data_IF_104653488848
#
_entry.id   IF_104653488848
#
_cell.length_a   1.000
_cell.length_b   1.000
_cell.length_c   1.000
_cell.angle_alpha   90.00
_cell.angle_beta   90.00
_cell.angle_gamma   90.00
#
_symmetry.space_group_name_H-M   'P 1'
#
loop_
_entity.id
_entity.type
_entity.pdbx_description
1 polymer ?
#
# COMPACT_ATOMS: atom_id res chain seq x y z
N UNK A 1 -21.87 -20.70 25.56
CA UNK A 1 -20.30 -19.86 26.10
C UNK A 1 -19.72 -19.77 24.71
N UNK A 2 -19.94 -20.82 23.51
CA UNK A 2 -19.57 -20.98 21.95
C UNK A 2 -20.16 -19.63 21.21
N UNK A 3 -21.52 -18.93 21.35
CA UNK A 3 -21.91 -18.03 20.88
C UNK A 3 -21.24 -16.61 21.06
N UNK A 4 -20.82 -16.37 22.30
CA UNK A 4 -20.30 -15.05 22.62
C UNK A 4 -18.77 -15.73 21.96
N UNK A 5 -18.21 -16.65 22.04
CA UNK A 5 -16.70 -16.49 21.45
C UNK A 5 -16.71 -16.33 20.24
N UNK A 6 -17.53 -17.05 19.17
CA UNK A 6 -17.95 -16.46 17.97
C UNK A 6 -17.80 -15.08 17.50
N UNK A 7 -19.23 -14.04 18.55
CA UNK A 7 -19.00 -12.85 18.04
C UNK A 7 -17.68 -12.23 18.32
N UNK A 8 -16.99 -12.43 19.32
CA UNK A 8 -15.70 -11.82 19.61
C UNK A 8 -14.94 -12.03 18.39
N UNK A 9 -14.46 -13.30 17.99
CA UNK A 9 -13.41 -13.94 16.73
C UNK A 9 -13.62 -12.96 15.88
N UNK A 10 -15.24 -12.72 15.57
CA UNK A 10 -15.26 -12.00 13.98
C UNK A 10 -15.17 -10.19 14.31
N UNK A 11 -15.20 -10.20 15.30
CA UNK A 11 -14.87 -8.79 15.82
C UNK A 11 -13.18 -8.44 16.24
N UNK A 12 -12.51 -9.38 16.13
CA UNK A 12 -11.44 -9.73 16.21
C UNK A 12 -10.81 -9.70 14.64
N UNK A 13 -11.53 -10.45 13.93
CA UNK A 13 -11.26 -10.53 12.71
C UNK A 13 -11.37 -9.50 12.10
N UNK A 14 -13.11 -9.09 11.72
CA UNK A 14 -12.55 -7.38 11.37
C UNK A 14 -11.43 -6.42 11.56
N UNK A 15 -11.25 -6.49 12.84
CA UNK A 15 -10.60 -5.39 13.63
C UNK A 15 -8.94 -5.74 13.07
N UNK A 16 -8.50 -7.06 12.72
CA UNK A 16 -7.71 -7.16 12.14
C UNK A 16 -7.33 -7.20 10.47
N UNK A 17 -8.21 -6.83 9.84
CA UNK A 17 -8.49 -7.18 8.44
C UNK A 17 -8.19 -5.33 8.45
N UNK A 18 -8.82 -4.29 8.89
CA UNK A 18 -8.96 -2.84 9.16
C UNK A 18 -7.43 -2.35 9.47
N UNK A 19 -6.37 -3.23 10.55
CA UNK A 19 -5.37 -2.52 10.55
C UNK A 19 -4.65 -3.15 9.75
N UNK A 20 -4.59 -4.13 9.23
CA UNK A 20 -4.03 -4.42 8.06
C UNK A 20 -4.00 -3.54 6.84
N UNK A 21 -5.16 -3.20 6.56
CA UNK A 21 -5.74 -2.23 5.08
C UNK A 21 -4.95 -1.05 5.78
N UNK A 22 -5.42 -0.30 6.92
CA UNK A 22 -4.19 0.96 7.40
C UNK A 22 -2.86 0.99 7.30
N UNK A 23 -2.58 -0.56 8.18
CA UNK A 23 -1.08 -0.47 7.29
C UNK A 23 -0.48 -0.73 5.93
N UNK A 24 -1.02 -1.15 4.99
CA UNK A 24 -1.53 -1.13 3.77
C UNK A 24 -1.12 -0.34 3.18
N UNK A 25 -2.23 0.62 3.36
CA UNK A 25 -2.10 2.09 2.69
C UNK A 25 -0.81 3.24 3.56
N UNK A 26 -0.67 2.88 4.67
CA UNK A 26 0.77 3.90 4.96
C UNK A 26 1.54 3.05 4.13
N UNK A 27 2.32 1.91 4.22
CA UNK A 27 3.05 1.26 3.22
C UNK A 27 3.24 2.05 1.59
N UNK A 28 1.93 1.80 1.04
CA UNK A 28 1.98 2.12 -0.24
C UNK A 28 2.17 3.73 -0.38
N UNK A 29 1.87 4.49 0.24
CA UNK A 29 2.44 6.04 0.89
C UNK A 29 3.58 6.04 1.06
N UNK A 30 4.03 5.31 1.92
CA UNK A 30 5.46 5.91 2.18
C UNK A 30 6.60 5.00 0.87
N UNK A 31 6.17 4.25 0.53
CA UNK A 31 6.91 3.77 -1.01
C UNK A 31 6.79 4.76 -2.46
N UNK A 32 5.37 5.12 -2.57
CA UNK A 32 5.45 6.48 -3.41
C UNK A 32 5.83 7.38 -3.16
N UNK A 33 6.14 8.16 -1.67
CA UNK A 33 6.45 9.03 -1.81
C UNK A 33 8.23 8.86 -1.53
N UNK A 34 8.70 8.07 -1.45
CA UNK A 34 9.77 7.48 -1.48
C UNK A 34 10.66 7.31 -2.84
N UNK A 35 9.51 6.85 -3.89
CA UNK A 35 9.93 7.13 -5.32
C UNK A 35 9.74 8.88 -5.88
N UNK A 36 8.82 9.14 -5.13
CA UNK A 36 8.44 11.31 -5.64
C UNK A 36 9.86 11.90 -5.41
N UNK A 37 10.31 11.70 -3.96
CA UNK A 37 11.21 12.89 -3.45
C UNK A 37 12.46 12.43 -3.77
N UNK A 38 12.92 11.61 -3.87
CA UNK A 38 14.36 10.92 -4.71
C UNK A 38 15.01 11.18 -5.83
N UNK A 39 15.06 12.48 -5.33
CA UNK A 39 16.16 13.15 -6.51
C UNK A 39 17.66 12.58 -6.16
N UNK A 40 17.71 11.86 -5.23
CA UNK A 40 19.16 10.94 -4.75
C UNK A 40 19.03 9.64 -4.74
N UNK A 41 19.25 9.03 -5.70
CA UNK A 41 20.05 7.95 -6.20
C UNK A 41 19.07 6.30 -6.33
N UNK A 42 19.25 6.09 -7.25
CA UNK A 42 18.25 4.37 -7.65
C UNK A 42 18.27 3.30 -6.30
N UNK A 43 19.23 3.53 -5.39
CA UNK A 43 19.62 3.10 -4.43
C UNK A 43 18.57 2.93 -3.31
N UNK A 44 17.53 4.05 -2.83
CA UNK A 44 16.99 4.44 -1.57
C UNK A 44 15.32 3.75 -2.64
N UNK A 45 15.53 3.57 -4.02
CA UNK A 45 14.08 3.55 -4.42
C UNK A 45 14.55 1.59 -4.57
N UNK A 46 15.67 0.64 -4.94
CA UNK A 46 15.35 -0.02 -5.06
C UNK A 46 15.26 -0.58 -3.23
N UNK A 47 15.93 -0.01 -2.27
CA UNK A 47 15.59 -0.90 -0.90
C UNK A 47 14.39 -0.70 -0.43
N UNK A 48 13.35 0.40 -0.96
CA UNK A 48 11.96 0.57 -0.83
C UNK A 48 11.34 -0.41 -1.59
N UNK A 49 11.39 -0.73 -2.77
CA UNK A 49 10.98 -1.70 -3.31
C UNK A 49 10.93 -2.90 -3.22
N UNK A 50 12.46 -3.36 -2.47
CA UNK A 50 13.13 -4.67 -1.92
C UNK A 50 12.44 -5.01 -0.17
N UNK A 51 12.25 -3.90 0.53
CA UNK A 51 11.90 -4.06 1.82
C UNK A 51 10.00 -4.07 1.39
N UNK A 52 9.84 -3.66 0.48
CA UNK A 52 7.84 -3.46 -0.06
C UNK A 52 7.59 -4.88 -0.19
N UNK A 53 8.55 -5.78 -0.87
CA UNK A 53 7.87 -7.07 -1.15
C UNK A 53 8.74 -7.50 -0.21
N UNK A 54 9.69 -7.61 0.23
CA UNK A 54 9.90 -8.34 1.90
C UNK A 54 8.60 -8.45 2.58
N UNK A 55 8.07 -7.20 2.78
CA UNK A 55 6.95 -7.46 3.59
C UNK A 55 6.00 -7.82 3.42
N UNK A 56 5.72 -7.82 2.25
CA UNK A 56 4.80 -8.48 1.32
C UNK A 56 4.19 -10.08 1.06
N UNK A 57 5.70 -10.62 1.42
CA UNK A 57 6.25 -11.96 1.73
C UNK A 57 5.60 -12.59 3.03
N UNK A 58 6.59 -11.71 4.15
CA UNK A 58 5.75 -11.81 5.35
C UNK A 58 4.38 -12.07 5.86
N UNK A 59 3.67 -10.79 4.89
CA UNK A 59 2.41 -10.87 5.61
C UNK A 59 1.72 -12.23 4.88
N UNK A 60 2.16 -12.46 4.03
CA UNK A 60 1.10 -13.80 3.35
C UNK A 60 1.90 -15.07 3.69
N UNK A 61 2.81 -15.30 4.38
CA UNK A 61 3.61 -16.30 4.76
C UNK A 61 2.94 -16.66 6.13
N UNK A 62 2.54 -15.60 7.04
CA UNK A 62 1.81 -15.23 8.91
C UNK A 62 0.92 -14.60 9.05
N UNK A 63 0.40 -14.14 7.71
CA UNK A 63 -1.54 -13.55 7.97
C UNK A 63 -1.90 -14.37 7.80
N UNK A 64 -3.34 -14.55 8.16
CA UNK A 64 -4.85 -15.02 7.09
C UNK A 64 -4.95 -14.45 6.52
N UNK A 65 -6.03 -15.70 5.51
CA UNK A 65 -5.92 -15.15 3.87
C UNK A 65 -6.94 -13.19 4.19
N UNK A 66 -7.45 -12.98 4.96
CA UNK A 66 -8.53 -11.80 5.19
C UNK A 66 -7.48 -10.78 5.76
N UNK A 67 -6.69 -11.14 6.43
CA UNK A 67 -5.35 -9.99 6.93
C UNK A 67 -4.56 -9.66 5.62
N UNK A 68 -3.98 -10.58 5.20
CA UNK A 68 -3.73 -10.57 3.53
C UNK A 68 -4.25 -9.64 2.78
N UNK A 69 -5.15 -9.87 2.29
CA UNK A 69 -6.78 -9.13 1.71
C UNK A 69 -6.72 -7.81 1.72
N UNK A 70 -6.77 -6.95 3.10
CA UNK A 70 -6.60 -6.05 3.74
C UNK A 70 -5.48 -5.78 3.55
N UNK A 71 -4.36 -5.81 3.68
CA UNK A 71 -2.96 -5.48 3.29
C UNK A 71 -3.06 -4.78 1.99
N UNK A 72 -3.20 -5.81 1.24
CA UNK A 72 -2.63 -6.13 -0.65
C UNK A 72 -4.21 -4.85 -1.18
N UNK A 73 -5.03 -5.05 -0.72
CA UNK A 73 -5.81 -3.98 -0.63
C UNK A 73 -5.72 -2.31 -0.22
N UNK A 74 -5.52 -2.31 0.67
CA UNK A 74 -4.65 -1.26 1.13
C UNK A 74 -3.13 -0.21 0.44
N UNK A 75 -2.14 -1.14 0.18
CA UNK A 75 -1.29 -0.99 -0.43
C UNK A 75 -1.45 -1.00 -1.83
N UNK A 76 -2.13 -1.11 -2.77
CA UNK A 76 -2.49 -1.35 -4.35
C UNK A 76 -3.50 -0.29 -4.29
N UNK A 77 -4.61 -0.27 -3.54
CA UNK A 77 -5.38 0.97 -3.71
C UNK A 77 -4.58 2.45 -3.11
N UNK A 78 -3.73 2.55 -2.43
CA UNK A 78 -2.78 3.98 -2.40
C UNK A 78 -2.27 3.89 -3.50
N UNK A 79 -1.26 2.90 -4.15
CA UNK A 79 -0.21 3.06 -4.95
C UNK A 79 -1.01 3.43 -6.29
N UNK A 80 -2.67 2.84 -6.62
CA UNK A 80 -3.21 3.58 -7.65
C UNK A 80 -3.74 4.25 -7.66
N UNK A 81 -3.87 5.16 -6.07
CA UNK A 81 -5.14 6.16 -6.46
C UNK A 81 -3.77 7.63 -6.27
N UNK A 82 -2.41 7.41 -5.78
CA UNK A 82 -1.29 8.28 -6.08
C UNK A 82 -0.77 8.48 -7.37
N UNK A 83 -0.57 7.37 -7.68
CA UNK A 83 -0.28 7.00 -9.34
C UNK A 83 -0.98 7.66 -10.19
N UNK A 84 -2.12 7.80 -10.44
CA UNK A 84 -3.20 8.35 -11.16
C UNK A 84 -3.27 10.04 -10.91
N UNK A 85 -3.18 10.03 -9.60
CA UNK A 85 -3.07 11.88 -9.31
C UNK A 85 -1.61 12.58 -9.74
N UNK A 86 -0.97 12.02 -10.29
CA UNK A 86 0.29 12.08 -10.98
C UNK A 86 0.08 12.38 -12.27
N UNK A 87 -0.10 11.80 -12.93
CA UNK A 87 -0.58 11.39 -14.27
C UNK A 87 -1.32 12.44 -14.60
N UNK A 88 -2.41 13.62 -14.38
CA UNK A 88 -3.10 14.78 -13.89
C UNK A 88 -2.52 15.98 -13.85
N UNK A 89 -1.36 15.98 -14.06
CA UNK A 89 -0.48 17.05 -13.55
C UNK A 89 0.36 16.97 -14.76
N UNK A 90 0.39 15.59 -15.85
CA UNK A 90 1.51 15.07 -16.58
C UNK A 90 0.54 15.93 -18.02
N UNK A 91 -0.94 15.67 -18.02
CA UNK A 91 -1.35 16.32 -19.37
C UNK A 91 -1.46 17.88 -19.38
N UNK A 92 -0.74 19.03 -18.97
CA UNK A 92 -0.73 19.96 -18.87
C UNK A 92 0.76 20.84 -19.20
N UNK A 93 1.87 19.67 -19.43
CA UNK A 93 2.52 20.13 -20.22
C UNK A 93 2.90 19.98 -21.94
N UNK A 94 1.64 20.28 -22.68
CA UNK A 94 2.08 19.90 -24.07
C UNK A 94 2.91 20.81 -24.28
N UNK A 95 3.98 20.39 -25.21
CA UNK A 95 5.17 21.47 -25.70
C UNK A 95 4.88 21.67 -26.75
N UNK A 96 3.48 23.17 -26.91
CA UNK A 96 3.24 23.81 -28.38
C UNK A 96 4.18 25.54 -28.68
N UNK A 97 5.14 25.34 -27.35
CA UNK A 97 5.94 26.79 -27.38
C UNK A 97 7.24 27.34 -28.38
N UNK A 98 7.33 25.87 -29.61
CA UNK A 98 8.55 25.53 -29.72
C UNK A 98 8.26 25.02 -31.19
N UNK A 99 7.32 25.62 -32.45
CA UNK A 99 7.67 25.56 -33.44
C UNK A 99 7.12 26.61 -33.80
#
# INVERSE_FOLDING_TARGET
MTEFANIISFFAGMLRFLAMFLFGLSVGWFTWRTFRESERGWQLQAAAYLGFLFLGAFVIRFSSAGSTGGFLLGAAGTLLILGLSDEGVFKSKTPSDDA
#
